data_IF_867911909509
#
_entry.id   IF_867911909509
#
_cell.length_a   1.000
_cell.length_b   1.000
_cell.length_c   1.000
_cell.angle_alpha   90.00
_cell.angle_beta   90.00
_cell.angle_gamma   90.00
#
_symmetry.space_group_name_H-M   'P 1'
#
loop_
_entity.id
_entity.type
_entity.pdbx_description
1 polymer ?
#
# COMPACT_ATOMS: atom_id res chain seq x y z
N UNK A 1 -20.60 -15.92 0.57
CA UNK A 1 -18.82 -15.96 0.32
C UNK A 1 -18.41 -14.73 0.95
N UNK A 2 -17.23 -14.71 1.62
CA UNK A 2 -17.04 -13.46 3.02
C UNK A 2 -15.57 -13.49 2.32
N UNK A 3 -15.11 -12.66 1.39
CA UNK A 3 -14.04 -12.28 1.04
C UNK A 3 -13.11 -11.26 2.34
N UNK A 4 -12.40 -12.24 3.08
CA UNK A 4 -11.30 -11.67 4.33
C UNK A 4 -10.66 -10.71 4.14
N UNK A 5 -9.66 -10.57 2.38
CA UNK A 5 -8.79 -9.98 1.94
C UNK A 5 -8.85 -9.73 0.76
N UNK A 6 -8.76 -8.65 0.15
CA UNK A 6 -8.53 -8.05 -1.17
C UNK A 6 -7.32 -7.33 -1.45
N UNK A 7 -6.88 -7.40 -2.61
CA UNK A 7 -5.65 -6.71 -3.06
C UNK A 7 -5.58 -6.22 -4.45
N UNK A 8 -5.76 -4.43 -4.42
CA UNK A 8 -5.52 -4.28 -5.91
C UNK A 8 -4.85 -3.49 -6.16
N UNK A 9 -4.24 -4.14 -7.19
CA UNK A 9 -2.81 -3.10 -8.30
C UNK A 9 -3.68 -1.75 -8.95
N UNK A 10 -3.31 -1.12 -8.03
CA UNK A 10 -3.66 -0.04 -8.68
C UNK A 10 -2.70 0.92 -9.66
N UNK A 11 -1.13 0.75 -9.31
CA UNK A 11 -1.00 1.27 -9.79
C UNK A 11 0.97 0.94 -9.92
N UNK A 12 1.74 0.68 -10.78
CA UNK A 12 3.30 0.12 -10.85
C UNK A 12 3.85 1.29 -11.15
N UNK A 13 5.51 0.98 -10.69
CA UNK A 13 6.45 2.02 -10.29
C UNK A 13 6.53 2.30 -12.18
N UNK A 14 6.60 1.14 -13.27
CA UNK A 14 6.86 1.55 -14.51
C UNK A 14 5.86 2.47 -15.02
N UNK A 15 4.63 2.53 -14.37
CA UNK A 15 3.80 3.39 -15.51
C UNK A 15 3.81 5.18 -14.90
N UNK A 16 4.91 5.40 -14.01
CA UNK A 16 5.17 6.64 -13.99
C UNK A 16 6.24 6.99 -14.82
N UNK A 17 6.86 6.03 -15.81
CA UNK A 17 7.38 6.67 -17.27
C UNK A 17 5.72 7.36 -18.72
N UNK A 18 4.69 7.22 -17.87
CA UNK A 18 3.91 7.53 -19.11
C UNK A 18 3.60 8.84 -18.21
N UNK A 19 2.67 9.75 -19.83
CA UNK A 19 3.02 11.42 -19.90
C UNK A 19 2.07 11.64 -17.85
N UNK A 20 2.97 12.33 -17.96
CA UNK A 20 2.78 12.96 -16.21
C UNK A 20 1.04 13.30 -15.85
N UNK A 21 0.21 13.98 -17.38
CA UNK A 21 -0.75 14.39 -16.72
C UNK A 21 -1.76 12.79 -16.91
N UNK A 22 -1.14 11.44 -17.84
CA UNK A 22 -1.86 10.32 -17.27
C UNK A 22 -2.05 10.18 -15.68
N UNK A 23 -0.82 9.87 -15.15
CA UNK A 23 -0.10 9.95 -13.79
C UNK A 23 -0.84 10.69 -13.03
N UNK A 24 -1.14 12.13 -13.26
CA UNK A 24 -2.35 13.10 -12.78
C UNK A 24 -3.63 12.54 -12.23
N UNK A 25 -4.14 12.57 -13.19
CA UNK A 25 -5.47 12.16 -13.71
C UNK A 25 -5.82 10.69 -12.90
N UNK A 26 -5.35 9.65 -12.92
CA UNK A 26 -4.88 8.35 -12.13
C UNK A 26 -4.94 8.86 -11.01
N UNK A 27 -4.11 9.37 -10.26
CA UNK A 27 -3.84 10.15 -8.79
C UNK A 27 -5.00 10.81 -8.36
N UNK A 28 -5.79 11.37 -9.77
CA UNK A 28 -6.85 12.39 -8.90
C UNK A 28 -8.59 11.28 -8.82
N UNK A 29 -8.02 10.45 -9.19
CA UNK A 29 -9.20 9.57 -9.16
C UNK A 29 -9.20 8.08 -8.14
N UNK A 30 -7.66 8.09 -8.26
CA UNK A 30 -7.58 7.39 -6.55
C UNK A 30 -8.53 8.16 -5.46
N UNK A 31 -7.33 9.68 -5.11
CA UNK A 31 -8.16 10.60 -4.07
C UNK A 31 -9.91 10.33 -4.60
N UNK A 32 -10.23 10.94 -5.58
CA UNK A 32 -11.91 11.03 -5.98
C UNK A 32 -12.70 9.54 -5.00
N UNK A 33 -12.00 8.29 -5.09
CA UNK A 33 -12.75 6.98 -4.98
C UNK A 33 -12.69 6.82 -3.75
N UNK A 34 -11.13 7.59 -2.77
CA UNK A 34 -10.86 7.98 -1.64
C UNK A 34 -11.83 8.52 -0.88
N UNK A 35 -11.97 9.95 -1.44
CA UNK A 35 -13.19 10.69 -0.82
C UNK A 35 -14.20 10.33 -0.95
N UNK A 36 -15.32 9.29 -1.52
CA UNK A 36 -16.31 8.80 -2.01
C UNK A 36 -16.37 7.84 -0.86
N UNK A 37 -15.43 6.84 -0.25
CA UNK A 37 -15.49 6.31 0.43
C UNK A 37 -15.47 6.95 1.57
N UNK A 38 -14.84 7.64 1.94
CA UNK A 38 -15.22 8.60 3.38
C UNK A 38 -16.47 9.58 3.23
N UNK A 39 -16.76 9.57 2.58
CA UNK A 39 -17.83 10.61 2.53
C UNK A 39 -19.78 9.86 2.59
N UNK A 40 -19.56 8.64 3.02
CA UNK A 40 -20.81 7.85 3.15
C UNK A 40 -21.19 7.17 2.45
N UNK A 41 -20.47 6.58 1.58
CA UNK A 41 -21.07 4.99 1.05
C UNK A 41 -21.42 4.28 2.34
N UNK A 42 -22.69 4.22 2.85
CA UNK A 42 -23.25 3.31 4.09
C UNK A 42 -22.66 1.86 4.02
N UNK A 43 -22.51 1.56 2.95
CA UNK A 43 -21.93 0.01 2.54
C UNK A 43 -20.40 -0.40 3.42
N UNK A 44 -19.62 0.77 2.74
CA UNK A 44 -18.20 0.88 3.75
C UNK A 44 -18.20 0.81 5.46
N UNK A 45 -19.07 2.09 5.90
CA UNK A 45 -19.21 1.85 7.11
C UNK A 45 -19.64 0.81 7.93
N UNK A 46 -20.37 0.37 6.79
CA UNK A 46 -21.41 -0.87 7.46
C UNK A 46 -20.73 -2.16 7.87
N UNK A 47 -19.67 -2.43 6.73
CA UNK A 47 -18.40 -3.29 6.38
C UNK A 47 -17.42 -3.67 7.28
N UNK A 48 -17.13 -2.48 8.10
CA UNK A 48 -15.97 -1.82 8.91
C UNK A 48 -14.65 -2.46 7.81
N UNK A 49 -14.65 -1.83 6.62
CA UNK A 49 -13.62 -2.49 5.81
C UNK A 49 -12.39 -1.56 6.57
N UNK A 50 -11.19 -2.72 6.83
CA UNK A 50 -9.77 -1.55 6.90
C UNK A 50 -8.80 -1.68 5.34
N UNK A 51 -8.25 -0.40 5.52
CA UNK A 51 -7.58 0.20 4.00
C UNK A 51 -6.17 0.35 4.57
N UNK A 52 -5.71 -0.21 3.36
CA UNK A 52 -3.76 -0.40 3.24
C UNK A 52 -3.23 -0.08 1.93
N UNK A 53 -2.56 1.21 2.17
CA UNK A 53 -1.68 0.98 0.75
C UNK A 53 -0.04 0.40 1.33
N UNK A 54 0.30 -0.14 0.12
CA UNK A 54 1.62 -0.89 -0.08
C UNK A 54 2.02 -0.37 -1.32
N UNK A 55 3.25 0.22 -1.13
CA UNK A 55 4.24 0.12 -2.08
C UNK A 55 5.04 1.65 -1.56
N UNK A 56 5.87 2.27 -2.86
CA UNK A 56 6.63 3.34 -2.31
C UNK A 56 6.31 4.83 -2.41
N UNK A 57 5.59 5.32 -1.48
CA UNK A 57 4.30 6.37 -1.00
C UNK A 57 5.47 7.54 -1.51
N UNK A 58 6.94 7.64 -1.25
CA UNK A 58 7.83 8.57 -1.43
C UNK A 58 7.43 9.21 -2.98
N UNK A 59 7.35 8.25 -3.99
CA UNK A 59 7.12 8.63 -5.22
C UNK A 59 5.60 8.96 -5.38
N UNK A 60 4.94 9.15 -4.56
CA UNK A 60 3.82 10.03 -4.97
C UNK A 60 3.48 11.62 -4.77
N UNK A 61 2.97 12.59 -5.19
CA UNK A 61 2.61 13.52 -4.83
C UNK A 61 2.07 13.50 -3.49
N UNK A 62 2.63 14.58 -3.01
CA UNK A 62 2.07 15.31 -1.47
C UNK A 62 0.54 15.09 -1.51
N UNK A 63 -0.54 15.14 -2.03
CA UNK A 63 -2.28 15.76 -1.89
C UNK A 63 -2.63 13.91 -1.59
N UNK A 64 -1.69 13.07 -2.38
CA UNK A 64 -2.18 11.58 -2.36
C UNK A 64 -1.64 11.00 -1.06
N UNK A 65 -0.04 11.63 -1.05
CA UNK A 65 0.47 11.12 0.79
C UNK A 65 -0.31 10.82 1.39
N UNK A 66 -0.88 12.63 1.64
CA UNK A 66 -2.02 12.83 2.95
C UNK A 66 -2.93 12.07 2.63
N UNK A 67 -3.53 12.10 1.46
CA UNK A 67 -5.20 11.52 1.43
C UNK A 67 -4.81 9.99 1.77
N UNK A 68 -3.91 9.63 1.34
CA UNK A 68 -3.79 7.82 1.54
C UNK A 68 -3.45 7.57 3.34
N UNK A 69 -2.65 8.63 4.00
CA UNK A 69 -2.31 8.62 5.29
C UNK A 69 -3.90 8.91 6.32
N UNK A 70 -4.19 9.82 5.70
CA UNK A 70 -5.42 9.93 6.38
C UNK A 70 -6.54 8.99 6.57
N UNK A 71 -6.50 8.05 5.10
CA UNK A 71 -7.52 6.32 5.23
C UNK A 71 -6.95 5.71 6.14
N UNK A 72 -5.83 5.17 5.57
CA UNK A 72 -5.00 4.25 6.26
C UNK A 72 -5.72 4.27 8.60
N UNK A 73 -5.35 5.58 8.56
CA UNK A 73 -5.20 6.23 10.45
C UNK A 73 -6.81 6.16 10.55
N UNK A 74 -7.76 6.33 9.73
CA UNK A 74 -9.13 6.67 9.76
C UNK A 74 -9.80 5.00 9.69
N UNK A 75 -8.93 4.09 9.06
CA UNK A 75 -9.58 2.46 8.93
C UNK A 75 -8.50 1.99 9.81
N UNK A 76 -7.44 2.24 10.61
CA UNK A 76 -6.95 1.08 11.76
C UNK A 76 -7.43 0.51 12.81
N UNK A 77 -8.68 0.83 12.89
CA UNK A 77 -9.42 0.33 13.95
C UNK A 77 -10.43 -0.73 13.23
N UNK A 78 -10.82 -0.56 12.39
CA UNK A 78 -11.62 -1.72 11.85
C UNK A 78 -11.32 -3.13 11.65
N UNK A 79 -12.19 -3.99 11.87
CA UNK A 79 -12.19 -5.14 12.07
C UNK A 79 -12.37 -6.19 10.84
N UNK A 80 -12.70 -5.48 10.20
CA UNK A 80 -13.80 -5.89 8.95
C UNK A 80 -12.92 -6.67 7.68
N UNK A 81 -13.18 -6.89 6.29
CA UNK A 81 -12.20 -6.99 5.76
C UNK A 81 -11.00 -6.01 5.11
N UNK A 82 -9.78 -6.59 4.69
CA UNK A 82 -9.01 -5.76 4.56
C UNK A 82 -8.94 -5.43 2.88
N UNK A 83 -9.01 -4.42 2.47
CA UNK A 83 -8.74 -3.83 1.16
C UNK A 83 -7.07 -2.87 1.26
N UNK A 84 -6.32 -4.41 0.57
CA UNK A 84 -4.93 -3.45 0.25
C UNK A 84 -4.62 -3.29 -0.91
N UNK A 85 -4.34 -1.88 -1.11
CA UNK A 85 -4.26 -1.47 -2.27
C UNK A 85 -2.34 -1.07 -2.53
N UNK A 86 -2.19 -2.01 -3.82
CA UNK A 86 -0.75 -1.57 -3.99
C UNK A 86 -1.06 -0.13 -4.97
N UNK A 87 -0.10 0.77 -4.57
CA UNK A 87 0.57 2.42 -5.67
C UNK A 87 2.00 2.32 -5.29
N UNK A 88 2.51 2.80 -6.82
CA UNK A 88 3.78 2.90 -6.81
C UNK A 88 4.65 1.92 -6.37
N UNK A 89 4.37 0.48 -6.74
CA UNK A 89 4.87 -0.99 -6.10
C UNK A 89 5.33 -1.66 -7.30
N UNK A 90 6.47 -1.92 -7.29
CA UNK A 90 6.96 -3.51 -8.42
C UNK A 90 7.66 -4.21 -6.95
N UNK A 91 7.64 -6.04 -8.31
CA UNK A 91 7.82 -6.50 -7.25
C UNK A 91 9.86 -6.68 -7.25
N UNK A 92 10.28 -6.01 -8.04
CA UNK A 92 11.81 -5.83 -8.06
C UNK A 92 12.11 -4.35 -7.10
N UNK A 93 11.53 -3.67 -6.99
CA UNK A 93 11.44 -2.41 -5.37
C UNK A 93 11.26 -3.19 -4.67
N UNK A 94 10.04 -4.16 -4.16
CA UNK A 94 9.72 -4.50 -2.75
C UNK A 94 10.75 -5.80 -2.87
N UNK A 95 11.31 -6.37 -3.48
CA UNK A 95 12.89 -7.39 -3.20
C UNK A 95 13.81 -6.39 -2.91
N UNK A 96 14.37 -5.78 -3.54
CA UNK A 96 15.25 -4.45 -3.66
C UNK A 96 15.65 -4.09 -1.91
N UNK A 97 14.44 -3.27 -1.83
CA UNK A 97 13.98 -2.98 -0.28
C UNK A 97 13.90 -3.81 0.74
N UNK A 98 13.66 -5.41 0.91
CA UNK A 98 13.24 -6.00 1.18
C UNK A 98 15.19 -6.48 1.81
N UNK A 99 16.03 -6.77 0.39
CA UNK A 99 17.32 -6.70 1.16
C UNK A 99 18.12 -5.95 1.40
N UNK A 100 18.17 -4.73 0.94
CA UNK A 100 18.78 -3.88 1.65
C UNK A 100 18.34 -3.36 3.38
N UNK A 101 17.12 -4.00 3.46
CA UNK A 101 16.61 -3.38 5.05
C UNK A 101 17.10 -4.95 5.91
N UNK A 102 17.17 -5.91 5.28
CA UNK A 102 17.88 -7.03 5.95
C UNK A 102 19.31 -7.00 5.93
N UNK A 103 19.90 -6.64 5.25
CA UNK A 103 21.49 -6.22 5.08
C UNK A 103 21.38 -5.19 6.26
N UNK A 104 21.11 -4.57 6.25
CA UNK A 104 20.99 -3.11 7.28
C UNK A 104 20.60 -3.68 8.85
N UNK A 105 19.36 -4.67 9.18
CA UNK A 105 19.30 -5.40 10.51
C UNK A 105 20.69 -6.14 10.70
N UNK A 106 20.73 -7.00 9.88
CA UNK A 106 21.72 -7.90 10.33
C UNK A 106 23.53 -7.56 9.78
N UNK A 107 23.72 -5.94 9.89
CA UNK A 107 25.13 -5.36 9.44
C UNK A 107 26.41 -6.73 10.10
N UNK A 108 25.98 -7.65 11.12
CA UNK A 108 27.18 -8.05 11.93
C UNK A 108 27.12 -10.04 11.62
N UNK A 109 25.62 -9.99 11.02
CA UNK A 109 25.90 -11.00 10.33
C UNK A 109 26.45 -11.92 8.92
N UNK A 110 26.86 -12.93 8.99
CA UNK A 110 27.23 -13.40 7.20
C UNK A 110 26.49 -13.67 6.64
N UNK A 111 25.34 -14.56 7.43
CA UNK A 111 24.27 -15.05 6.67
C UNK A 111 22.62 -14.58 6.61
N UNK A 112 22.26 -14.12 5.77
CA UNK A 112 20.78 -13.91 5.45
C UNK A 112 19.82 -14.95 5.14
N UNK A 113 19.16 -15.46 6.07
CA UNK A 113 17.85 -16.31 5.25
C UNK A 113 16.66 -15.70 5.03
N UNK A 114 16.03 -17.07 3.78
CA UNK A 114 15.09 -16.00 3.65
C UNK A 114 13.64 -15.75 4.40
N UNK A 115 13.59 -16.42 5.30
CA UNK A 115 12.70 -15.72 6.50
C UNK A 115 13.07 -14.32 6.72
N UNK A 116 14.20 -13.83 6.51
CA UNK A 116 14.76 -12.19 6.99
C UNK A 116 14.00 -11.44 5.53
N UNK A 117 14.45 -11.95 4.39
CA UNK A 117 13.79 -11.41 3.69
C UNK A 117 12.14 -11.29 3.32
N UNK A 118 11.54 -12.45 3.75
CA UNK A 118 10.08 -12.33 4.05
C UNK A 118 9.43 -11.39 5.00
N UNK A 119 9.88 -11.11 6.14
CA UNK A 119 9.90 -10.60 7.17
C UNK A 119 9.89 -8.55 6.77
N UNK A 120 10.55 -8.05 5.67
CA UNK A 120 10.92 -7.46 5.61
C UNK A 120 10.27 -6.67 3.94
N UNK A 121 9.75 -7.37 3.55
CA UNK A 121 8.48 -7.36 2.52
C UNK A 121 7.90 -6.48 2.66
N UNK A 122 7.36 -5.45 1.88
CA UNK A 122 5.98 -4.36 1.79
C UNK A 122 5.10 -5.15 1.81
N UNK A 123 4.94 -6.08 2.00
CA UNK A 123 3.29 -6.96 2.14
C UNK A 123 3.52 -7.91 3.18
N UNK A 124 4.72 -8.45 3.71
CA UNK A 124 5.03 -8.87 5.19
C UNK A 124 3.79 -7.98 6.07
N UNK A 125 2.56 -8.58 6.27
CA UNK A 125 1.78 -7.77 6.94
C UNK A 125 2.26 -7.68 8.43
N UNK A 126 2.88 -6.81 9.27
CA UNK A 126 3.78 -6.69 10.26
C UNK A 126 2.11 -6.40 11.16
N UNK A 127 1.12 -5.91 10.57
CA UNK A 127 -0.14 -5.17 11.59
C UNK A 127 -0.94 -6.39 11.72
N UNK A 128 -0.93 -7.82 12.32
CA UNK A 128 -1.74 -8.87 13.09
C UNK A 128 -1.44 -8.60 14.48
#
# INVERSE_FOLDING_TARGET
MGVKHATVYAFSIDNFRRDPHEVQALMDMVIANIDQLLKGDRLFMKLDVRIIFWGNLELLTDPVRVAAKKVMDMTVHNKGPVLSVCVAYTSTDEITHAIEASVRERREKVQIDVSDLERNLFTACRLC
#
